data_IF_203294915068
#
_entry.id   IF_203294915068
#
_cell.length_a   1.000
_cell.length_b   1.000
_cell.length_c   1.000
_cell.angle_alpha   90.00
_cell.angle_beta   90.00
_cell.angle_gamma   90.00
#
_symmetry.space_group_name_H-M   'P 1'
#
loop_
_entity.id
_entity.type
_entity.pdbx_description
1 polymer ?
#
# COMPACT_ATOMS: atom_id res chain seq x y z
N UNK A 1 -0.96 -11.62 -13.18
CA UNK A 1 -0.09 -11.42 -14.81
C UNK A 1 1.61 -11.25 -14.46
N UNK A 2 1.67 -10.17 -13.43
CA UNK A 2 3.21 -10.25 -13.30
C UNK A 2 3.48 -11.39 -12.47
N UNK A 3 3.14 -11.67 -11.35
CA UNK A 3 3.30 -12.99 -10.87
C UNK A 3 4.01 -14.18 -11.02
N UNK A 4 2.66 -14.65 -11.94
CA UNK A 4 2.93 -15.40 -12.91
C UNK A 4 3.92 -15.59 -13.98
N UNK A 5 4.55 -14.56 -14.68
CA UNK A 5 5.19 -14.34 -15.40
C UNK A 5 7.07 -14.34 -14.90
N UNK A 6 6.76 -13.96 -13.45
CA UNK A 6 7.91 -14.03 -12.52
C UNK A 6 8.07 -15.14 -12.14
N UNK A 7 7.21 -16.09 -11.72
CA UNK A 7 7.44 -17.49 -11.42
C UNK A 7 7.92 -18.30 -13.09
N UNK A 8 7.23 -18.34 -14.00
CA UNK A 8 7.73 -18.34 -15.18
C UNK A 8 8.82 -17.96 -15.28
N UNK A 9 9.83 -17.25 -15.34
CA UNK A 9 10.57 -16.39 -15.58
C UNK A 9 11.05 -15.72 -16.53
N UNK A 10 9.75 -15.14 -17.39
CA UNK A 10 9.72 -14.58 -18.18
C UNK A 10 10.18 -12.52 -17.77
N UNK A 11 9.81 -12.49 -16.37
CA UNK A 11 10.74 -11.34 -15.84
C UNK A 11 11.76 -11.77 -14.58
N UNK A 12 12.50 -11.09 -14.47
CA UNK A 12 13.72 -10.86 -13.30
C UNK A 12 12.88 -10.31 -11.96
N UNK A 13 12.56 -9.46 -12.24
CA UNK A 13 11.78 -8.82 -10.78
C UNK A 13 10.06 -8.41 -10.69
N UNK A 14 9.64 -8.20 -9.79
CA UNK A 14 8.34 -7.93 -9.36
C UNK A 14 8.22 -7.08 -8.22
N UNK A 15 7.40 -5.80 -8.08
CA UNK A 15 6.76 -5.12 -7.17
C UNK A 15 5.83 -5.99 -6.82
N UNK A 16 5.43 -6.94 -5.56
CA UNK A 16 4.35 -7.48 -5.58
C UNK A 16 3.38 -7.07 -4.11
N UNK A 17 2.75 -7.53 -4.04
CA UNK A 17 1.30 -7.62 -2.54
C UNK A 17 2.22 -8.30 -1.79
N UNK A 18 2.49 -8.53 -0.44
CA UNK A 18 3.37 -9.11 0.26
C UNK A 18 1.94 -10.78 1.09
N UNK A 19 0.66 -10.35 0.45
CA UNK A 19 0.03 -11.47 0.39
C UNK A 19 0.03 -12.50 -0.83
N UNK A 20 0.28 -12.06 -1.95
CA UNK A 20 0.64 -13.02 -3.15
C UNK A 20 1.97 -13.14 -2.99
N UNK A 21 3.07 -12.66 -2.61
CA UNK A 21 4.63 -12.61 -2.36
C UNK A 21 4.86 -13.84 -1.47
N UNK A 22 4.52 -13.82 -0.30
CA UNK A 22 4.65 -14.52 0.78
C UNK A 22 4.40 -16.00 0.74
N UNK A 23 3.76 -16.94 0.02
CA UNK A 23 3.54 -18.30 0.12
C UNK A 23 4.75 -18.60 -1.01
N UNK A 24 5.01 -17.77 -2.09
CA UNK A 24 6.21 -18.56 -2.94
C UNK A 24 7.44 -17.99 -2.07
N UNK A 25 7.59 -17.09 -1.26
CA UNK A 25 8.90 -16.60 -0.84
C UNK A 25 9.15 -17.61 0.20
N UNK A 26 7.92 -18.21 1.17
CA UNK A 26 8.04 -19.44 2.04
C UNK A 26 7.89 -21.27 1.32
N UNK A 27 7.89 -21.23 -0.10
CA UNK A 27 7.89 -22.11 -0.79
C UNK A 27 9.72 -22.04 -1.72
N UNK A 28 10.23 -21.39 -1.00
CA UNK A 28 11.30 -21.13 -1.63
C UNK A 28 11.52 -20.64 -3.26
N UNK A 29 10.63 -20.55 -3.83
CA UNK A 29 10.38 -20.30 -5.22
C UNK A 29 11.00 -18.77 -5.27
N UNK A 30 10.45 -18.09 -4.53
CA UNK A 30 10.87 -16.42 -4.88
C UNK A 30 12.21 -16.21 -3.45
N UNK A 31 13.00 -15.44 -4.48
CA UNK A 31 13.75 -14.73 -3.13
C UNK A 31 12.80 -12.92 -2.87
N UNK A 32 12.66 -12.50 -1.76
CA UNK A 32 12.40 -11.45 -1.32
C UNK A 32 13.72 -10.79 -1.25
N UNK A 33 13.75 -9.38 -1.45
CA UNK A 33 14.23 -8.47 -1.43
C UNK A 33 14.17 -7.61 -0.57
N UNK A 34 13.13 -6.74 -0.14
CA UNK A 34 12.75 -5.79 0.52
C UNK A 34 11.27 -5.29 0.91
N UNK A 35 10.72 -4.26 1.62
CA UNK A 35 9.77 -3.93 1.83
C UNK A 35 9.50 -2.80 1.32
N UNK A 36 8.54 -1.85 0.07
CA UNK A 36 8.67 -0.78 -0.31
C UNK A 36 8.00 0.10 1.13
N UNK A 37 7.53 -0.27 1.69
CA UNK A 37 7.61 0.83 3.19
C UNK A 37 8.24 1.47 3.47
N UNK A 38 8.27 2.51 4.56
CA UNK A 38 9.38 3.24 5.31
C UNK A 38 9.69 2.50 6.68
N UNK A 39 8.43 1.53 6.79
CA UNK A 39 8.99 1.11 8.01
C UNK A 39 8.91 -0.71 7.75
N UNK A 40 9.75 -1.60 8.51
CA UNK A 40 8.70 -2.84 8.09
C UNK A 40 7.38 -3.48 8.45
N UNK A 41 6.90 -4.25 7.17
CA UNK A 41 5.26 -4.57 7.41
C UNK A 41 5.40 -5.79 9.06
N UNK A 42 4.38 -5.37 9.62
CA UNK A 42 4.11 -6.55 10.68
C UNK A 42 3.65 -7.51 10.02
N UNK A 43 3.19 -8.37 8.94
CA UNK A 43 3.18 -8.88 8.17
C UNK A 43 3.88 -9.85 7.43
N UNK A 44 4.94 -8.98 7.66
CA UNK A 44 7.19 -9.60 7.06
C UNK A 44 7.82 -9.00 8.09
N UNK A 45 8.24 -9.00 9.00
CA UNK A 45 9.05 -8.12 9.94
C UNK A 45 10.60 -8.82 9.41
N UNK A 46 11.09 -10.34 9.09
CA UNK A 46 11.90 -10.43 8.52
C UNK A 46 12.60 -9.52 7.96
N UNK A 47 11.96 -9.00 7.02
CA UNK A 47 12.41 -8.35 5.63
C UNK A 47 13.07 -7.06 5.60
N UNK A 48 13.93 -6.62 5.44
CA UNK A 48 14.12 -5.21 5.50
C UNK A 48 13.23 -3.92 4.76
N UNK A 49 13.23 -2.92 4.82
CA UNK A 49 12.94 -1.90 4.01
C UNK A 49 13.79 -1.62 3.15
N UNK A 50 13.55 -1.40 1.99
CA UNK A 50 14.15 -0.90 0.18
C UNK A 50 15.27 0.36 0.70
N UNK A 51 15.03 1.19 2.16
CA UNK A 51 15.92 2.24 1.95
C UNK A 51 17.08 1.71 3.35
N UNK A 52 16.31 0.40 4.14
CA UNK A 52 17.60 -0.38 5.12
C UNK A 52 18.38 -1.16 3.81
N UNK A 53 18.06 -1.90 2.89
CA UNK A 53 18.56 -2.46 1.94
C UNK A 53 19.81 -1.35 0.95
N UNK A 54 19.48 -0.11 1.42
CA UNK A 54 20.83 0.76 0.27
C UNK A 54 20.26 1.23 -0.67
N UNK A 55 18.63 1.48 -0.82
CA UNK A 55 18.07 2.91 -1.45
C UNK A 55 17.71 3.70 -0.59
N UNK A 56 18.68 4.29 -0.35
CA UNK A 56 18.19 5.81 0.19
C UNK A 56 17.04 6.43 0.16
N UNK A 57 16.35 7.05 1.07
CA UNK A 57 15.07 7.65 1.16
C UNK A 57 14.10 6.97 0.26
N UNK A 58 14.04 5.93 -0.30
CA UNK A 58 12.83 4.90 -0.90
C UNK A 58 11.51 4.71 -0.18
N UNK A 59 10.74 5.42 -0.09
CA UNK A 59 9.04 5.07 0.22
C UNK A 59 8.43 4.87 -0.83
N UNK A 60 7.78 3.94 -0.85
CA UNK A 60 6.09 3.70 -1.57
C UNK A 60 5.38 2.81 -1.41
N UNK A 61 4.10 3.26 -1.03
CA UNK A 61 3.32 2.23 -0.36
C UNK A 61 2.09 2.99 -1.73
N UNK A 62 1.47 1.32 -1.76
CA UNK A 62 0.02 1.29 -2.14
C UNK A 62 -0.88 1.62 -0.78
N UNK A 63 -2.03 2.33 -1.15
CA UNK A 63 -3.03 2.33 -0.18
C UNK A 63 -4.63 2.64 -0.98
N UNK A 64 -5.61 1.68 0.23
CA UNK A 64 -7.10 1.95 -0.32
C UNK A 64 -8.05 2.70 0.68
N UNK A 65 -8.55 3.37 0.15
CA UNK A 65 -9.79 4.14 0.93
C UNK A 65 -11.21 4.80 0.33
N UNK A 66 -11.72 5.16 1.20
CA UNK A 66 -12.91 5.43 0.92
C UNK A 66 -13.43 6.85 0.25
N UNK A 67 -14.04 7.24 -0.92
CA UNK A 67 -14.64 8.53 -1.32
C UNK A 67 -16.18 8.40 -1.65
N UNK A 68 -16.64 9.73 -0.99
CA UNK A 68 -18.06 9.88 -1.72
C UNK A 68 -18.02 11.52 -2.28
N UNK A 69 -19.29 11.12 -3.27
CA UNK A 69 -19.39 12.65 -4.22
C UNK A 69 -18.70 14.03 -3.36
N UNK A 70 -18.80 14.78 -4.50
CA UNK A 70 -17.51 15.86 -3.81
C UNK A 70 -19.09 16.89 -3.06
N UNK A 71 -20.61 16.44 -3.48
CA UNK A 71 -21.29 17.39 -2.58
C UNK A 71 -21.75 16.42 -1.32
N UNK A 72 -21.45 15.50 -0.96
CA UNK A 72 -22.08 14.62 -0.06
C UNK A 72 -22.10 15.85 1.02
N UNK A 73 -23.34 15.98 2.04
CA UNK A 73 -22.89 16.83 3.21
C UNK A 73 -22.09 16.18 4.53
N UNK A 74 -22.09 17.17 5.33
CA UNK A 74 -20.48 17.06 5.78
C UNK A 74 -21.01 15.98 6.77
N UNK A 75 -22.08 15.90 7.48
CA UNK A 75 -22.55 15.29 8.65
C UNK A 75 -22.61 13.70 8.10
N UNK A 76 -23.11 13.41 6.64
CA UNK A 76 -23.24 11.98 6.31
C UNK A 76 -22.02 11.32 6.37
N UNK A 77 -20.45 12.29 5.57
CA UNK A 77 -19.05 12.29 5.91
C UNK A 77 -18.92 11.63 7.35
N UNK A 78 -18.87 12.98 8.07
CA UNK A 78 -18.57 12.18 9.50
C UNK A 78 -19.35 10.75 10.12
N UNK A 79 -20.80 10.77 9.91
CA UNK A 79 -20.80 9.30 10.28
C UNK A 79 -20.47 8.59 9.67
N UNK A 80 -20.13 8.36 8.41
CA UNK A 80 -19.50 7.27 7.53
C UNK A 80 -18.02 7.12 7.84
N UNK A 81 -16.95 8.07 8.30
CA UNK A 81 -16.04 8.21 8.77
C UNK A 81 -16.39 7.59 10.25
N UNK A 82 -16.93 7.58 10.86
CA UNK A 82 -17.21 7.30 12.67
C UNK A 82 -17.44 5.73 12.53
N UNK A 83 -18.31 4.97 11.81
CA UNK A 83 -18.34 3.91 11.47
C UNK A 83 -17.05 2.79 10.60
N UNK A 84 -16.92 3.58 9.77
CA UNK A 84 -15.75 2.88 9.25
C UNK A 84 -14.41 2.95 10.14
N UNK A 85 -14.38 3.64 10.54
CA UNK A 85 -12.96 3.58 11.66
C UNK A 85 -13.13 2.63 12.67
N UNK A 86 -14.18 2.56 12.97
CA UNK A 86 -14.97 1.47 14.46
C UNK A 86 -14.27 0.15 13.52
N UNK A 87 -14.89 0.17 12.46
CA UNK A 87 -14.51 -1.65 11.75
C UNK A 87 -13.04 -1.96 11.48
N UNK A 88 -12.48 -0.66 10.80
CA UNK A 88 -11.10 -0.77 10.20
C UNK A 88 -10.08 -1.09 11.54
N UNK A 89 -10.60 -0.89 12.75
CA UNK A 89 -9.85 -0.85 14.61
C UNK A 89 -10.16 -1.83 14.63
N UNK A 90 -11.49 -2.92 14.21
CA UNK A 90 -11.80 -4.18 15.20
C UNK A 90 -11.02 -5.37 15.05
N UNK A 91 -10.49 -6.01 15.85
CA UNK A 91 -9.94 -7.07 15.64
C UNK A 91 -9.94 -8.09 14.68
N UNK A 92 -11.06 -8.34 14.03
CA UNK A 92 -11.40 -9.06 13.11
C UNK A 92 -10.92 -8.42 11.30
N UNK A 93 -11.08 -7.37 11.53
CA UNK A 93 -11.05 -6.61 10.24
C UNK A 93 -9.23 -6.57 9.97
N UNK A 94 -8.68 -5.99 11.32
CA UNK A 94 -7.13 -6.30 11.63
C UNK A 94 -6.83 -7.12 11.01
N UNK A 95 -7.01 -8.31 11.39
CA UNK A 95 -6.70 -9.68 11.28
C UNK A 95 -6.89 -9.89 9.64
N UNK A 96 -8.15 -9.54 9.05
CA UNK A 96 -8.59 -9.91 7.76
C UNK A 96 -6.93 -9.02 6.76
N UNK A 97 -7.14 -7.46 7.09
CA UNK A 97 -6.17 -7.45 6.39
C UNK A 97 -4.75 -7.75 6.74
N UNK A 98 -4.31 -7.19 7.51
CA UNK A 98 -2.98 -8.29 8.04
C UNK A 98 -2.86 -9.60 6.94
N UNK A 99 -3.44 -10.89 6.91
CA UNK A 99 -3.57 -11.04 6.28
C UNK A 99 -3.54 -11.48 4.75
N UNK A 100 -3.69 -10.32 4.50
CA UNK A 100 -4.04 -9.67 3.05
C UNK A 100 -2.83 -8.89 2.75
N UNK A 101 -1.89 -8.41 3.88
CA UNK A 101 -0.32 -7.90 3.63
C UNK A 101 -1.08 -6.45 3.88
N UNK A 102 -1.74 -6.03 4.33
CA UNK A 102 -2.23 -4.35 4.68
C UNK A 102 -2.01 -4.22 5.70
N UNK A 103 -1.96 -2.77 6.12
CA UNK A 103 -1.83 -2.36 7.89
C UNK A 103 -3.57 -1.70 7.74
N UNK A 104 -3.93 -1.98 8.63
CA UNK A 104 -5.13 -1.28 8.92
C UNK A 104 -5.26 0.18 9.49
N UNK A 105 -5.17 1.38 8.49
CA UNK A 105 -4.95 2.73 8.99
C UNK A 105 -6.27 3.46 8.88
N UNK A 106 -6.56 4.29 9.88
CA UNK A 106 -7.49 5.41 9.90
C UNK A 106 -7.11 6.69 10.59
N UNK A 107 -7.92 7.70 9.43
CA UNK A 107 -7.85 9.07 9.85
C UNK A 107 -9.61 10.05 9.55
N UNK A 108 -9.19 10.77 10.27
CA UNK A 108 -10.39 12.48 10.03
C UNK A 108 -10.58 12.50 8.11
N UNK A 109 -11.95 12.59 7.74
CA UNK A 109 -11.79 13.16 6.50
C UNK A 109 -10.89 13.99 6.12
N UNK A 110 -10.50 15.11 6.72
CA UNK A 110 -9.89 16.41 6.42
C UNK A 110 -8.29 15.90 6.13
N UNK A 111 -7.61 14.98 7.21
CA UNK A 111 -6.58 14.30 7.31
C UNK A 111 -6.38 13.58 5.82
N UNK A 112 -7.30 12.60 5.58
CA UNK A 112 -7.20 11.51 4.39
C UNK A 112 -7.50 12.52 2.98
N UNK A 113 -7.77 13.47 2.78
CA UNK A 113 -8.04 14.37 1.84
C UNK A 113 -6.99 15.28 1.57
N UNK A 114 -5.91 15.35 2.69
CA UNK A 114 -4.45 16.50 2.41
C UNK A 114 -3.61 15.59 2.28
N UNK A 115 -3.99 14.18 2.68
CA UNK A 115 -3.04 12.91 2.37
C UNK A 115 -3.27 12.62 0.69
N UNK A 116 -4.13 12.94 -0.13
CA UNK A 116 -4.59 12.55 -1.39
C UNK A 116 -3.84 13.37 -1.94
N UNK A 117 -4.18 14.97 -1.35
CA UNK A 117 -3.00 16.46 -2.10
C UNK A 117 -1.93 16.12 -2.22
N UNK A 118 -1.09 15.82 -1.50
CA UNK A 118 -0.01 15.82 -0.89
C UNK A 118 0.69 14.15 -1.78
N UNK A 119 -0.21 13.41 -2.26
CA UNK A 119 0.02 12.27 -2.95
C UNK A 119 -0.08 12.93 -4.49
N UNK A 120 -0.97 13.25 -4.80
CA UNK A 120 -0.96 14.04 -6.11
C UNK A 120 0.32 14.35 -6.37
N UNK A 121 0.72 15.75 -5.29
CA UNK A 121 1.51 16.61 -6.37
C UNK A 121 2.64 15.98 -5.90
N UNK A 122 3.09 14.67 -4.95
CA UNK A 122 4.50 13.57 -5.37
C UNK A 122 4.61 13.04 -6.43
N UNK A 123 3.14 12.31 -6.91
CA UNK A 123 3.04 11.68 -8.02
C UNK A 123 3.12 12.58 -9.42
N UNK A 124 2.71 14.11 -9.23
CA UNK A 124 2.73 14.85 -10.84
C UNK A 124 4.43 15.26 -10.79
N UNK A 125 5.16 15.37 -10.02
CA UNK A 125 6.36 15.98 -9.88
C UNK A 125 7.02 14.14 -10.25
N UNK A 126 6.99 13.26 -9.95
CA UNK A 126 7.43 11.95 -10.25
C UNK A 126 7.01 11.24 -11.86
N UNK A 127 6.10 11.41 -11.87
CA UNK A 127 6.06 11.30 -13.22
C UNK A 127 6.44 12.69 -14.82
N UNK A 128 6.17 13.71 -14.28
CA UNK A 128 7.00 14.73 -15.36
C UNK A 128 8.50 14.22 -15.19
N UNK A 129 9.37 14.13 -13.88
CA UNK A 129 10.68 13.68 -14.27
C UNK A 129 11.03 12.31 -14.87
N UNK A 130 10.23 11.61 -15.04
CA UNK A 130 10.24 10.04 -14.96
C UNK A 130 10.06 10.27 -16.14
N UNK A 131 9.45 11.00 -17.52
CA UNK A 131 9.12 11.41 -18.89
C UNK A 131 8.14 10.54 -18.78
N UNK A 132 7.19 9.93 -17.62
CA UNK A 132 6.25 8.73 -18.08
C UNK A 132 4.68 9.73 -18.48
N UNK A 133 3.91 9.00 -19.60
CA UNK A 133 3.17 9.81 -20.25
C UNK A 133 1.99 8.74 -20.16
N UNK A 134 0.43 9.72 -20.17
CA UNK A 134 -0.77 8.84 -20.02
C UNK A 134 -1.02 7.97 -21.87
N UNK A 135 -1.00 6.60 -21.89
CA UNK A 135 -1.18 5.67 -22.75
C UNK A 135 -2.73 6.50 -23.86
#
# INVERSE_FOLDING_TARGET
PGMRALLGGEVHLYFATISTALPHIKAGKLRALGVTSAKRSTAAPEFPTLAEAGVSGYQHTSWVGMLAPARTPRAVVAKLNAEVVKIVQSPEMKGLLLREGLEADASSPEEFGQDIKTQIAKWQKLTKAAGIKPE
#
